data_IF_596413309476
#
_entry.id   IF_596413309476
#
_cell.length_a   1.000
_cell.length_b   1.000
_cell.length_c   1.000
_cell.angle_alpha   90.00
_cell.angle_beta   90.00
_cell.angle_gamma   90.00
#
_symmetry.space_group_name_H-M   'P 1'
#
loop_
_entity.id
_entity.type
_entity.pdbx_description
1 polymer ?
#
# COMPACT_ATOMS: atom_id res chain seq x y z
N UNK A 1 -23.19 50.77 23.06
CA UNK A 1 -24.20 49.94 22.33
C UNK A 1 -23.21 49.11 21.31
N UNK A 2 -22.93 47.59 21.56
CA UNK A 2 -21.90 46.48 20.35
C UNK A 2 -22.74 46.25 19.90
N UNK A 3 -22.38 46.21 18.50
CA UNK A 3 -22.54 45.53 17.61
C UNK A 3 -22.36 44.40 16.87
N UNK A 4 -22.88 42.98 17.92
CA UNK A 4 -22.21 41.54 17.36
C UNK A 4 -22.54 41.63 16.19
N UNK A 5 -21.31 40.87 15.47
CA UNK A 5 -21.23 40.01 13.84
C UNK A 5 -22.27 38.81 14.12
N UNK A 6 -22.83 38.06 13.25
CA UNK A 6 -23.37 36.86 13.17
C UNK A 6 -22.09 36.21 12.12
N UNK A 7 -21.68 35.13 13.35
CA UNK A 7 -20.79 34.10 12.51
C UNK A 7 -21.69 33.21 11.75
N UNK A 8 -21.10 32.55 11.05
CA UNK A 8 -22.06 31.85 9.78
C UNK A 8 -21.29 30.58 10.06
N UNK A 9 -22.35 29.48 10.18
CA UNK A 9 -21.64 28.27 10.69
C UNK A 9 -20.94 27.34 8.84
N UNK A 10 -19.37 27.23 9.52
CA UNK A 10 -18.67 26.36 8.96
C UNK A 10 -19.62 25.17 8.57
N UNK A 11 -19.93 24.52 7.43
CA UNK A 11 -20.40 23.72 6.95
C UNK A 11 -19.87 22.58 7.34
N UNK A 12 -19.55 21.39 8.50
CA UNK A 12 -19.07 20.13 8.49
C UNK A 12 -18.75 19.06 7.50
N UNK A 13 -18.00 18.66 6.94
CA UNK A 13 -17.68 17.68 6.29
C UNK A 13 -18.46 16.87 6.37
N UNK A 14 -19.62 15.64 5.39
CA UNK A 14 -20.25 14.81 5.62
C UNK A 14 -19.61 13.55 6.03
N UNK A 15 -18.50 13.60 5.41
CA UNK A 15 -17.96 11.91 5.21
C UNK A 15 -16.61 12.41 6.31
N UNK A 16 -16.80 11.93 7.45
CA UNK A 16 -16.03 10.98 8.56
C UNK A 16 -16.34 9.69 8.28
N UNK A 17 -15.55 8.87 7.59
CA UNK A 17 -15.63 7.45 7.99
C UNK A 17 -14.71 7.35 8.80
N UNK A 18 -15.27 6.49 9.93
CA UNK A 18 -14.86 6.40 11.53
C UNK A 18 -14.61 4.96 10.67
N UNK A 19 -13.35 4.27 10.68
CA UNK A 19 -13.10 2.99 10.73
C UNK A 19 -12.62 2.66 12.25
N UNK A 20 -13.09 2.00 12.71
CA UNK A 20 -13.38 1.47 14.07
C UNK A 20 -12.75 -0.20 13.73
N UNK A 21 -11.56 0.12 14.16
CA UNK A 21 -10.61 -1.23 13.89
C UNK A 21 -10.52 -1.83 15.68
N UNK A 22 -11.51 -3.03 15.65
CA UNK A 22 -11.42 -3.79 16.91
C UNK A 22 -10.09 -4.66 16.53
N UNK A 23 -9.17 -4.02 17.96
CA UNK A 23 -8.47 -4.96 18.31
C UNK A 23 -8.89 -5.84 18.77
N UNK A 24 -8.61 -7.59 17.95
CA UNK A 24 -9.02 -8.61 18.66
C UNK A 24 -8.04 -8.80 19.91
N UNK A 25 -7.72 -8.82 21.27
CA UNK A 25 -7.20 -8.78 21.88
C UNK A 25 -6.64 -10.57 22.16
N UNK A 26 -5.81 -11.10 21.44
CA UNK A 26 -5.37 -12.28 21.66
C UNK A 26 -4.94 -12.75 22.49
N UNK A 27 -4.78 -13.56 23.76
CA UNK A 27 -4.51 -13.90 24.47
C UNK A 27 -3.01 -13.92 24.08
N UNK A 28 -1.87 -13.57 25.06
CA UNK A 28 -0.67 -13.43 25.39
C UNK A 28 -0.07 -15.25 25.46
N UNK A 29 -0.20 -15.97 25.05
CA UNK A 29 1.24 -17.01 25.05
C UNK A 29 2.42 -16.36 25.02
N UNK A 30 2.97 -16.30 26.13
CA UNK A 30 4.28 -16.39 26.51
C UNK A 30 5.02 -17.85 25.90
N UNK A 31 5.14 -17.76 24.75
CA UNK A 31 6.56 -18.87 24.67
C UNK A 31 7.74 -18.54 23.94
N UNK A 32 8.48 -18.32 25.00
CA UNK A 32 9.87 -17.51 24.32
C UNK A 32 10.66 -18.68 23.67
N UNK A 33 10.68 -19.13 22.94
CA UNK A 33 11.76 -19.79 22.10
C UNK A 33 12.15 -19.38 20.81
N UNK A 34 12.60 -18.53 21.18
CA UNK A 34 13.34 -18.08 19.73
C UNK A 34 14.68 -18.85 19.13
N UNK A 35 14.36 -19.80 18.41
CA UNK A 35 15.21 -19.84 17.34
C UNK A 35 15.81 -18.88 17.10
N UNK A 36 17.15 -18.35 17.61
CA UNK A 36 18.15 -17.74 16.20
C UNK A 36 18.35 -18.67 15.09
N UNK A 37 17.40 -18.15 14.57
CA UNK A 37 17.70 -18.39 12.45
C UNK A 37 19.38 -17.77 12.55
N UNK A 38 20.39 -18.57 12.81
CA UNK A 38 21.99 -17.85 12.23
C UNK A 38 21.62 -17.57 10.62
N UNK A 39 21.90 -16.50 10.87
CA UNK A 39 22.26 -15.71 8.90
C UNK A 39 23.08 -16.18 8.62
N UNK A 40 22.83 -17.33 7.47
CA UNK A 40 24.39 -17.88 7.21
C UNK A 40 24.52 -16.83 5.86
N UNK A 41 25.16 -16.03 6.37
CA UNK A 41 26.69 -15.14 5.42
C UNK A 41 27.46 -15.79 4.43
N UNK A 42 26.99 -17.24 4.09
CA UNK A 42 27.35 -18.04 3.65
C UNK A 42 26.43 -18.98 2.00
N UNK A 43 25.81 -17.91 1.85
CA UNK A 43 24.83 -17.99 0.91
C UNK A 43 26.09 -18.17 -0.06
N UNK A 44 26.53 -19.12 -1.06
CA UNK A 44 27.82 -19.15 -2.17
C UNK A 44 27.11 -17.81 -3.13
N UNK A 45 28.02 -17.02 -3.16
CA UNK A 45 27.63 -16.03 -4.24
C UNK A 45 27.54 -16.81 -5.12
N UNK A 46 27.11 -17.59 -6.38
CA UNK A 46 26.88 -17.61 -7.54
C UNK A 46 27.91 -17.10 -8.38
N UNK A 47 29.28 -17.44 -8.14
CA UNK A 47 30.56 -16.00 -8.83
C UNK A 47 30.87 -16.96 -9.91
N UNK A 48 30.20 -17.37 -10.38
CA UNK A 48 30.40 -18.33 -11.69
C UNK A 48 29.71 -17.35 -13.24
N UNK A 49 30.13 -15.93 -13.18
CA UNK A 49 30.35 -15.76 -15.06
C UNK A 49 30.76 -14.30 -14.65
N UNK A 50 31.76 -14.22 -15.01
CA UNK A 50 32.69 -13.39 -16.05
C UNK A 50 31.91 -13.79 -17.43
N UNK A 51 31.13 -13.35 -17.89
CA UNK A 51 30.62 -14.05 -19.29
C UNK A 51 31.70 -12.87 -20.20
N UNK A 52 32.52 -13.24 -20.84
CA UNK A 52 32.97 -13.07 -22.05
C UNK A 52 32.01 -11.72 -23.19
N UNK A 53 32.88 -10.80 -23.66
CA UNK A 53 31.66 -10.10 -24.55
C UNK A 53 30.19 -10.48 -25.47
N UNK A 54 29.44 -10.49 -24.85
CA UNK A 54 28.29 -10.96 -25.61
C UNK A 54 28.40 -10.33 -27.49
N UNK A 55 28.33 -11.95 -28.10
CA UNK A 55 28.13 -11.72 -29.07
C UNK A 55 27.03 -11.08 -29.66
N UNK A 56 26.43 -10.11 -30.28
CA UNK A 56 24.77 -9.65 -31.02
C UNK A 56 24.34 -11.44 -31.80
N UNK A 57 23.51 -11.59 -30.78
CA UNK A 57 22.11 -12.60 -31.19
C UNK A 57 21.00 -12.08 -31.72
N UNK A 58 20.80 -12.46 -33.25
CA UNK A 58 20.45 -11.62 -34.23
C UNK A 58 19.04 -12.37 -33.99
N UNK A 59 17.62 -11.63 -33.28
CA UNK A 59 16.98 -11.45 -32.74
C UNK A 59 15.80 -11.39 -33.91
N UNK A 60 16.02 -12.18 -35.04
CA UNK A 60 15.20 -12.00 -36.28
C UNK A 60 14.63 -12.80 -36.72
N UNK A 61 14.91 -14.03 -36.06
CA UNK A 61 14.33 -15.37 -36.70
C UNK A 61 12.65 -15.68 -35.46
N UNK A 62 12.72 -15.26 -34.71
CA UNK A 62 11.74 -15.73 -33.75
C UNK A 62 10.09 -15.18 -34.12
N UNK A 63 9.93 -14.20 -35.15
CA UNK A 63 8.73 -13.59 -35.28
C UNK A 63 7.77 -14.17 -35.83
N UNK A 64 8.00 -15.22 -37.10
CA UNK A 64 7.02 -15.81 -37.76
C UNK A 64 6.57 -17.05 -36.75
N UNK A 65 6.94 -17.51 -35.78
CA UNK A 65 6.64 -18.24 -34.61
C UNK A 65 5.50 -17.86 -33.97
N UNK A 66 5.32 -16.64 -33.39
CA UNK A 66 4.81 -15.98 -32.55
C UNK A 66 3.24 -15.68 -33.50
N UNK A 67 3.19 -15.12 -34.96
CA UNK A 67 2.01 -15.12 -35.67
C UNK A 67 1.97 -16.83 -35.69
N UNK A 68 2.22 -17.83 -35.55
CA UNK A 68 1.22 -19.46 -36.18
C UNK A 68 1.21 -19.59 -34.76
N UNK A 69 1.35 -19.26 -33.62
CA UNK A 69 1.11 -19.10 -31.82
C UNK A 69 -0.47 -18.31 -31.62
N UNK A 70 -0.40 -17.72 -32.32
CA UNK A 70 -1.63 -16.61 -32.07
C UNK A 70 -3.04 -17.07 -32.97
N UNK A 71 -2.53 -17.48 -34.32
CA UNK A 71 -3.47 -18.14 -35.16
C UNK A 71 -4.23 -19.60 -34.39
N UNK A 72 -3.56 -19.90 -34.22
CA UNK A 72 -3.68 -21.50 -33.48
C UNK A 72 -4.79 -20.88 -32.15
N UNK A 73 -4.37 -20.09 -31.28
CA UNK A 73 -5.19 -19.56 -30.05
C UNK A 73 -6.56 -19.05 -30.60
N UNK A 74 -6.55 -18.16 -31.88
CA UNK A 74 -7.47 -17.39 -32.39
C UNK A 74 -8.76 -19.03 -32.86
N UNK A 75 -8.41 -19.96 -33.78
CA UNK A 75 -8.63 -21.16 -33.98
C UNK A 75 -9.45 -22.00 -32.76
N UNK A 76 -8.84 -22.37 -31.57
CA UNK A 76 -9.21 -22.70 -30.44
C UNK A 76 -10.02 -21.80 -29.59
N UNK A 77 -9.57 -20.30 -30.07
CA UNK A 77 -11.39 -19.66 -28.80
C UNK A 77 -12.39 -19.60 -29.91
N UNK A 78 -12.14 -19.43 -30.82
CA UNK A 78 -13.42 -19.62 -32.15
C UNK A 78 -14.79 -20.79 -32.11
N UNK A 79 -14.02 -21.83 -31.46
CA UNK A 79 -14.60 -23.15 -31.87
C UNK A 79 -15.38 -23.42 -30.38
N UNK A 80 -14.90 -22.80 -28.94
CA UNK A 80 -15.76 -22.35 -27.96
C UNK A 80 -16.53 -21.36 -27.66
N UNK A 81 -16.18 -20.06 -28.35
CA UNK A 81 -17.47 -19.07 -28.51
C UNK A 81 -18.38 -19.47 -29.19
N UNK A 82 -18.40 -20.19 -30.32
CA UNK A 82 -19.76 -20.16 -31.36
C UNK A 82 -20.73 -20.95 -30.65
N UNK A 83 -21.40 -20.78 -28.98
CA UNK A 83 -22.65 -21.63 -28.81
C UNK A 83 -23.48 -20.79 -27.56
N UNK A 84 -23.27 -19.49 -27.44
CA UNK A 84 -23.90 -18.76 -26.71
C UNK A 84 -24.81 -17.73 -27.16
N UNK A 85 -24.87 -17.72 -28.54
CA UNK A 85 -25.67 -16.53 -29.25
C UNK A 85 -27.05 -16.51 -29.22
N UNK A 86 -27.97 -17.89 -28.82
CA UNK A 86 -29.38 -17.86 -28.93
C UNK A 86 -30.29 -17.75 -27.65
N UNK A 87 -29.69 -17.44 -26.74
CA UNK A 87 -30.89 -17.29 -24.98
C UNK A 87 -30.43 -16.06 -24.67
N UNK A 88 -30.86 -15.17 -25.25
CA UNK A 88 -31.54 -13.71 -24.95
C UNK A 88 -32.17 -13.14 -25.84
N UNK A 89 -33.41 -13.77 -26.67
CA UNK A 89 -34.25 -13.42 -27.74
C UNK A 89 -35.56 -13.44 -27.33
N UNK A 90 -35.81 -14.22 -26.07
CA UNK A 90 -36.94 -14.42 -25.33
C UNK A 90 -37.49 -14.23 -24.37
N UNK A 91 -37.35 -12.65 -24.02
CA UNK A 91 -37.76 -12.48 -22.60
C UNK A 91 -38.46 -11.21 -22.52
N UNK A 92 -38.87 -10.72 -23.23
CA UNK A 92 -39.13 -9.50 -23.59
C UNK A 92 -41.14 -9.26 -24.10
N UNK A 93 -41.89 -10.12 -23.56
CA UNK A 93 -43.17 -10.30 -23.90
C UNK A 93 -44.19 -10.93 -23.00
N UNK A 94 -44.50 -9.79 -21.27
CA UNK A 94 -44.89 -10.49 -20.18
C UNK A 94 -45.61 -9.35 -19.27
N UNK A 95 -46.33 -8.97 -19.82
CA UNK A 95 -47.62 -7.77 -19.06
C UNK A 95 -47.97 -8.07 -17.68
N UNK A 96 -47.36 -8.04 -16.70
CA UNK A 96 -48.14 -8.21 -15.17
C UNK A 96 -48.01 -7.24 -14.44
N UNK A 97 -48.84 -6.37 -14.36
CA UNK A 97 -49.77 -5.96 -13.45
C UNK A 97 -50.28 -6.96 -12.16
N UNK A 98 -49.23 -6.80 -11.23
CA UNK A 98 -49.55 -6.90 -9.90
C UNK A 98 -50.25 -6.10 -8.89
N UNK A 99 -51.69 -6.19 -8.71
CA UNK A 99 -52.41 -5.39 -7.45
C UNK A 99 -52.11 -5.92 -6.48
N UNK A 100 -52.27 -4.70 -5.48
CA UNK A 100 -51.85 -4.85 -3.95
C UNK A 100 -52.83 -5.55 -3.28
N UNK A 101 -52.42 -6.36 -2.62
CA UNK A 101 -53.61 -6.94 -1.31
C UNK A 101 -52.69 -6.56 0.21
N UNK A 102 -53.63 -6.35 1.08
CA UNK A 102 -53.25 -6.17 2.47
C UNK A 102 -52.73 -7.46 2.98
N UNK A 103 -52.12 -6.78 4.40
CA UNK A 103 -52.10 -7.45 5.55
C UNK A 103 -50.55 -7.18 6.63
N UNK A 104 -50.62 -6.03 7.27
CA UNK A 104 -49.33 -5.91 8.25
C UNK A 104 -50.29 -5.89 9.66
N UNK A 105 -50.27 -6.30 10.64
CA UNK A 105 -51.26 -5.97 12.17
C UNK A 105 -50.43 -5.01 12.57
N UNK A 106 -51.04 -3.89 12.84
CA UNK A 106 -50.72 -2.61 13.72
C UNK A 106 -50.36 -3.43 15.43
N UNK A 107 -49.13 -3.42 16.11
CA UNK A 107 -48.90 -3.54 16.81
C UNK A 107 -48.48 -1.97 17.53
N UNK A 108 -49.51 -1.96 18.25
CA UNK A 108 -49.44 -0.77 19.66
C UNK A 108 -48.26 -0.84 20.43
N UNK A 109 -47.11 -0.29 19.76
CA UNK A 109 -45.61 -0.80 20.46
C UNK A 109 -46.13 0.97 21.12
N UNK A 110 -45.47 0.70 22.70
CA UNK A 110 -46.22 2.08 23.52
C UNK A 110 -44.80 2.88 23.57
N UNK A 111 -44.60 3.95 22.66
CA UNK A 111 -43.34 5.52 22.47
C UNK A 111 -43.16 5.16 23.46
N UNK A 112 -41.30 4.62 24.19
CA UNK A 112 -40.29 5.27 25.87
C UNK A 112 -40.34 6.51 24.78
N UNK A 113 -40.39 7.20 26.29
CA UNK A 113 -39.71 8.61 26.29
C UNK A 113 -38.78 8.50 25.89
N UNK A 114 -37.81 9.81 25.18
CA UNK A 114 -36.24 9.85 24.83
C UNK A 114 -35.80 10.20 26.30
N UNK A 115 -35.28 9.37 27.27
CA UNK A 115 -34.20 9.85 28.49
C UNK A 115 -33.37 10.50 27.63
N UNK A 116 -32.67 12.00 28.28
CA UNK A 116 -32.04 12.85 27.37
C UNK A 116 -30.89 12.29 28.14
N UNK A 117 -30.04 11.08 27.80
CA UNK A 117 -28.76 10.60 28.53
C UNK A 117 -27.41 11.48 27.51
N UNK A 118 -27.19 12.29 28.87
CA UNK A 118 -26.40 13.68 28.61
C UNK A 118 -24.99 12.60 28.42
N UNK A 119 -24.55 12.63 26.96
CA UNK A 119 -23.55 12.23 26.36
C UNK A 119 -22.39 12.92 27.23
N UNK A 120 -21.01 12.60 28.08
CA UNK A 120 -20.34 12.41 28.55
C UNK A 120 -19.39 13.32 27.65
N UNK A 121 -18.51 14.42 27.98
CA UNK A 121 -17.82 15.42 26.74
C UNK A 121 -16.70 14.30 26.38
N UNK A 122 -16.90 14.01 25.04
CA UNK A 122 -15.59 13.08 24.06
C UNK A 122 -14.31 13.84 24.34
N UNK A 123 -13.39 13.99 25.51
CA UNK A 123 -12.40 14.21 25.66
C UNK A 123 -11.25 13.87 24.47
N UNK A 124 -11.34 14.53 23.23
CA UNK A 124 -10.68 14.30 21.96
C UNK A 124 -9.60 14.38 22.84
N UNK A 125 -8.84 13.32 23.24
CA UNK A 125 -7.40 13.26 23.40
C UNK A 125 -6.26 13.00 22.33
N UNK A 126 -5.93 14.74 22.02
CA UNK A 126 -5.49 14.61 20.85
C UNK A 126 -3.67 14.77 20.98
N UNK A 127 -3.20 13.35 20.32
CA UNK A 127 -1.83 13.50 20.54
C UNK A 127 -0.86 13.61 19.26
N UNK A 128 0.16 14.30 19.88
CA UNK A 128 0.91 14.68 18.88
C UNK A 128 1.79 13.61 18.60
N UNK A 129 1.58 13.32 17.32
CA UNK A 129 2.60 12.11 16.58
C UNK A 129 4.02 12.82 15.99
N UNK A 130 5.02 12.58 16.43
CA UNK A 130 6.35 13.11 16.16
C UNK A 130 6.70 12.81 15.10
N UNK A 131 7.47 13.61 14.25
CA UNK A 131 7.83 13.30 12.89
C UNK A 131 9.66 12.60 13.16
N UNK A 132 9.69 11.24 12.50
CA UNK A 132 10.94 10.89 13.29
C UNK A 132 12.02 11.19 12.25
N UNK A 133 13.14 11.52 12.73
CA UNK A 133 14.57 12.32 12.35
C UNK A 133 14.77 10.98 11.51
N UNK A 134 15.14 11.02 10.04
CA UNK A 134 16.09 10.30 9.08
C UNK A 134 17.50 11.14 9.27
N UNK A 135 18.03 12.05 10.02
CA UNK A 135 19.46 11.99 9.80
C UNK A 135 19.48 12.92 8.50
N UNK A 136 19.18 13.20 8.32
CA UNK A 136 19.16 14.44 6.76
C UNK A 136 18.60 15.79 7.49
N UNK A 137 19.78 16.81 6.94
CA UNK A 137 19.56 18.08 7.87
C UNK A 137 18.72 19.15 6.65
N UNK A 138 18.60 18.70 5.29
CA UNK A 138 18.20 19.68 4.47
C UNK A 138 17.37 18.56 3.31
N UNK A 139 15.90 19.20 3.09
CA UNK A 139 15.11 18.07 1.64
C UNK A 139 15.58 18.25 0.17
N UNK A 140 16.73 19.37 0.36
CA UNK A 140 17.23 19.63 -1.13
C UNK A 140 18.89 19.32 -1.04
N UNK A 141 19.42 18.43 -0.05
CA UNK A 141 20.87 18.56 -0.29
C UNK A 141 21.19 16.93 -0.42
N UNK A 142 21.43 16.81 -1.36
CA UNK A 142 21.99 15.16 -1.78
C UNK A 142 23.34 15.14 -1.14
N UNK A 143 22.99 13.62 -0.43
CA UNK A 143 24.09 13.45 0.53
C UNK A 143 23.47 11.54 0.59
N UNK A 144 24.45 10.66 1.20
CA UNK A 144 24.61 9.44 1.89
C UNK A 144 24.94 9.26 3.03
N UNK A 145 24.61 7.78 3.57
CA UNK A 145 25.33 7.94 4.86
C UNK A 145 25.05 6.99 5.36
N UNK A 146 25.37 6.08 5.63
CA UNK A 146 25.19 3.98 6.35
C UNK A 146 24.62 4.60 7.75
N UNK A 147 24.31 3.23 7.60
CA UNK A 147 23.44 2.96 9.01
C UNK A 147 22.75 1.87 9.11
N UNK A 148 22.76 1.33 10.37
CA UNK A 148 21.58 0.04 10.68
C UNK A 148 20.25 -0.08 11.33
N UNK A 149 19.67 -0.70 10.61
CA UNK A 149 18.48 -1.23 11.31
C UNK A 149 18.67 -1.92 12.65
N UNK A 150 17.67 -1.33 13.62
CA UNK A 150 16.99 -1.38 15.38
C UNK A 150 17.05 -2.91 15.56
N UNK A 151 15.89 -3.68 14.46
CA UNK A 151 15.86 -5.00 14.77
C UNK A 151 17.17 -6.07 14.76
N UNK A 152 17.10 -5.97 13.22
CA UNK A 152 18.02 -6.77 12.60
C UNK A 152 19.32 -6.73 12.24
N UNK A 153 19.84 -5.46 12.85
CA UNK A 153 20.97 -5.06 12.86
C UNK A 153 22.07 -4.80 11.40
N UNK A 154 21.24 -4.85 10.71
CA UNK A 154 21.31 -4.79 8.72
C UNK A 154 21.89 -3.34 8.58
N UNK A 155 23.02 -3.58 8.03
CA UNK A 155 23.66 -2.12 7.48
C UNK A 155 22.67 -1.55 5.64
N UNK A 156 22.71 -0.42 6.19
CA UNK A 156 22.21 0.54 4.60
C UNK A 156 22.28 1.52 4.56
N UNK A 157 22.41 1.72 3.50
CA UNK A 157 22.39 2.84 3.15
C UNK A 157 21.38 4.12 2.97
N UNK A 158 21.35 5.63 3.60
CA UNK A 158 20.66 6.31 3.44
C UNK A 158 21.30 7.29 2.17
N UNK A 159 20.26 7.79 1.92
CA UNK A 159 19.96 8.63 0.07
C UNK A 159 19.24 9.89 0.92
N UNK A 160 19.98 10.95 1.22
CA UNK A 160 18.79 12.21 1.21
C UNK A 160 18.35 13.08 -0.08
N UNK A 161 17.65 13.41 -0.26
CA UNK A 161 16.88 14.31 -0.92
C UNK A 161 16.86 13.50 -2.24
N UNK A 162 16.57 12.42 -2.23
CA UNK A 162 16.29 11.11 -3.76
C UNK A 162 15.14 10.53 -3.17
N UNK A 163 14.92 9.88 -3.94
CA UNK A 163 13.59 9.19 -4.23
C UNK A 163 13.59 8.24 -5.51
N UNK A 164 12.94 7.29 -5.26
CA UNK A 164 12.83 6.19 -5.99
C UNK A 164 11.88 6.10 -7.47
N UNK A 165 12.72 5.66 -8.64
CA UNK A 165 11.82 5.80 -9.71
C UNK A 165 10.57 4.99 -9.40
N UNK A 166 9.20 4.94 -10.30
CA UNK A 166 8.26 4.51 -10.25
C UNK A 166 8.79 2.77 -10.36
N UNK A 167 8.61 2.40 -9.15
CA UNK A 167 8.95 0.74 -8.49
C UNK A 167 8.34 0.35 -7.90
N UNK A 168 7.64 0.58 -6.95
CA UNK A 168 6.51 0.17 -5.97
C UNK A 168 5.78 -1.52 -5.75
N UNK A 169 6.92 -2.18 -4.69
CA UNK A 169 6.30 -3.33 -4.84
C UNK A 169 5.35 -3.54 -3.55
N UNK A 170 5.36 -2.82 -2.48
CA UNK A 170 4.49 -2.76 -1.41
C UNK A 170 4.61 -1.37 -0.55
N UNK A 171 3.62 -1.03 -0.18
CA UNK A 171 3.60 -0.05 0.87
C UNK A 171 2.58 0.04 2.12
N UNK A 172 3.59 0.54 3.23
CA UNK A 172 3.43 0.62 4.30
C UNK A 172 3.48 1.55 5.44
N UNK A 173 2.97 1.37 6.44
CA UNK A 173 3.10 2.11 7.44
C UNK A 173 4.11 1.94 8.42
N UNK A 174 5.57 2.69 8.74
CA UNK A 174 6.60 2.72 9.38
C UNK A 174 7.23 3.51 9.89
N UNK A 175 7.32 3.32 11.42
CA UNK A 175 7.75 4.42 12.55
C UNK A 175 8.84 4.59 11.98
N UNK A 176 9.94 4.26 11.78
CA UNK A 176 10.96 4.81 10.86
C UNK A 176 11.90 4.38 9.72
N UNK A 177 13.29 4.91 9.50
CA UNK A 177 13.44 4.66 8.54
C UNK A 177 14.21 3.05 8.57
N UNK A 178 14.33 2.71 9.75
CA UNK A 178 14.71 1.42 10.22
C UNK A 178 13.44 0.58 9.64
N UNK A 179 12.91 1.15 9.86
CA UNK A 179 11.81 -0.37 10.50
C UNK A 179 10.98 -0.32 9.15
N UNK A 180 11.29 0.62 7.98
CA UNK A 180 10.73 0.82 6.79
C UNK A 180 12.04 -0.32 5.87
N UNK A 181 13.70 -0.73 6.03
CA UNK A 181 13.94 -1.30 5.96
C UNK A 181 13.99 -2.60 6.22
N UNK A 182 13.69 -2.81 7.59
CA UNK A 182 13.31 -4.47 8.27
C UNK A 182 11.89 -5.06 7.49
N UNK A 183 10.98 -4.29 7.11
CA UNK A 183 9.82 -4.61 6.07
C UNK A 183 10.35 -5.22 4.49
N UNK A 184 11.55 -4.40 4.46
CA UNK A 184 12.23 -5.10 2.92
C UNK A 184 12.63 -6.58 3.29
N UNK A 185 13.40 -6.45 4.33
CA UNK A 185 14.26 -7.49 4.50
C UNK A 185 13.35 -8.72 4.83
N UNK A 186 12.07 -8.50 5.57
CA UNK A 186 11.08 -9.30 5.81
C UNK A 186 10.15 -9.71 4.49
N UNK A 187 10.13 -8.88 3.88
CA UNK A 187 9.23 -9.00 2.32
C UNK A 187 10.52 -10.27 1.14
N UNK A 188 11.73 -9.90 1.72
CA UNK A 188 12.26 -10.84 0.91
C UNK A 188 12.63 -12.14 1.30
N UNK A 189 12.51 -12.28 3.19
CA UNK A 189 12.03 -13.54 3.49
C UNK A 189 10.71 -14.51 3.50
N UNK A 190 9.88 -13.69 2.45
CA UNK A 190 8.33 -13.89 2.77
C UNK A 190 7.96 -14.18 1.39
N UNK A 191 8.79 -13.40 -0.04
CA UNK A 191 8.44 -13.60 -1.25
C UNK A 191 8.09 -14.72 -1.62
N UNK A 192 7.78 -15.06 -2.73
CA UNK A 192 7.86 -16.56 -3.77
C UNK A 192 8.72 -16.33 -4.50
N UNK A 193 9.12 -17.49 -4.91
CA UNK A 193 10.68 -17.38 -6.21
C UNK A 193 10.46 -16.52 -7.34
N UNK A 194 9.43 -16.21 -8.04
CA UNK A 194 8.67 -15.44 -8.63
C UNK A 194 8.62 -13.82 -8.93
N UNK A 195 8.53 -13.33 -7.35
CA UNK A 195 8.02 -12.10 -7.36
C UNK A 195 9.55 -11.77 -7.02
N UNK A 196 9.93 -10.60 -7.06
CA UNK A 196 10.73 -9.35 -7.34
C UNK A 196 10.98 -9.59 -5.91
N UNK A 197 12.80 -9.02 -5.52
CA UNK A 197 13.54 -8.94 -4.78
C UNK A 197 13.36 -7.51 -4.55
N UNK A 198 12.68 -7.00 -2.89
CA UNK A 198 12.92 -5.72 -2.65
C UNK A 198 14.98 -5.68 -1.84
N UNK A 199 15.28 -4.18 -2.55
CA UNK A 199 16.44 -3.57 -2.54
C UNK A 199 16.54 -2.10 -1.86
N UNK A 200 15.11 -1.93 -1.56
CA UNK A 200 15.23 -0.84 -0.63
C UNK A 200 13.65 -0.27 -0.22
N UNK A 201 13.69 1.17 -0.05
CA UNK A 201 12.52 2.16 0.08
C UNK A 201 12.86 3.15 0.06
N UNK A 202 11.67 3.81 -0.05
CA UNK A 202 11.63 5.06 -0.17
C UNK A 202 10.80 5.71 1.02
N UNK A 203 11.42 6.67 1.97
CA UNK A 203 10.53 6.77 3.46
C UNK A 203 10.50 8.50 3.39
N UNK A 204 9.39 8.82 3.59
CA UNK A 204 8.90 10.11 3.91
C UNK A 204 8.27 10.23 5.59
N UNK A 205 9.50 11.14 6.30
CA UNK A 205 9.12 11.13 7.90
C UNK A 205 8.10 11.66 8.32
N UNK A 206 7.41 12.69 7.41
CA UNK A 206 6.18 13.76 7.63
C UNK A 206 4.74 12.91 7.55
N UNK A 207 5.08 11.74 6.40
CA UNK A 207 3.92 11.07 6.22
C UNK A 207 3.60 10.17 7.17
N UNK A 208 4.17 9.74 8.23
CA UNK A 208 3.52 9.30 9.36
C UNK A 208 2.39 10.00 10.00
N UNK A 209 2.22 11.00 9.81
CA UNK A 209 0.49 11.54 9.68
C UNK A 209 -0.35 10.99 8.50
N UNK A 210 -1.11 10.29 8.68
CA UNK A 210 -1.61 9.49 7.48
C UNK A 210 -2.98 10.41 6.76
N UNK A 211 -3.34 11.53 7.32
CA UNK A 211 -3.79 12.69 6.88
C UNK A 211 -3.29 13.51 5.96
N UNK A 212 -1.82 13.91 6.31
CA UNK A 212 -1.13 14.69 5.65
C UNK A 212 -0.29 13.75 3.98
N UNK A 213 -0.36 12.20 4.60
CA UNK A 213 0.19 11.44 3.45
C UNK A 213 -1.09 11.19 2.90
N UNK A 214 -2.19 11.14 2.66
CA UNK A 214 -3.56 11.00 1.97
C UNK A 214 -3.36 12.25 1.30
N UNK A 215 -3.51 13.36 1.70
CA UNK A 215 -3.79 14.86 1.05
C UNK A 215 -2.52 15.02 0.05
N UNK A 216 -1.41 14.48 0.12
CA UNK A 216 0.09 14.91 -0.36
C UNK A 216 0.23 13.43 -1.45
N UNK A 217 -0.69 12.52 -1.55
CA UNK A 217 -0.41 11.11 -1.98
C UNK A 217 -1.45 10.98 -3.04
N UNK A 218 -2.62 11.86 -2.61
CA UNK A 218 -3.72 11.87 -3.22
C UNK A 218 -4.95 10.62 -2.70
N UNK A 219 -4.07 9.13 -2.05
CA UNK A 219 -5.43 8.43 -2.11
C UNK A 219 -4.94 7.13 -0.78
N UNK A 220 -3.27 7.40 -0.61
CA UNK A 220 -2.18 6.47 0.00
C UNK A 220 -1.82 7.01 1.21
N UNK A 221 -2.41 6.14 2.24
CA UNK A 221 -1.84 6.70 4.05
C UNK A 221 -0.85 5.93 4.55
N UNK A 222 0.32 6.26 3.39
CA UNK A 222 1.61 4.94 4.04
C UNK A 222 2.69 5.98 3.50
N UNK A 223 3.93 5.36 4.27
CA UNK A 223 5.13 6.43 4.46
C UNK A 223 6.39 5.64 4.05
N UNK A 224 6.22 4.56 4.18
CA UNK A 224 7.47 3.46 3.53
C UNK A 224 6.95 2.64 2.26
N UNK A 225 7.45 2.85 1.03
CA UNK A 225 7.36 2.36 -0.19
C UNK A 225 8.46 1.30 -0.34
N UNK A 226 8.22 -0.13 -0.48
CA UNK A 226 9.20 -1.19 -0.75
C UNK A 226 9.13 -0.96 -2.26
N UNK A 227 10.75 -1.10 -2.50
CA UNK A 227 11.38 -0.82 -3.83
C UNK A 227 12.40 -2.26 -4.80
N UNK A 228 11.91 -2.60 -5.60
CA UNK A 228 12.96 -2.92 -6.52
C UNK A 228 13.90 -2.51 -7.26
N UNK A 229 14.94 -2.81 -8.41
CA UNK A 229 15.75 -2.25 -8.42
C UNK A 229 15.61 -1.81 -10.31
N UNK A 230 14.46 -1.94 -10.54
CA UNK A 230 14.17 -2.10 -12.07
C UNK A 230 14.19 -0.64 -12.72
N UNK A 231 13.79 0.65 -11.69
CA UNK A 231 14.02 1.78 -12.03
C UNK A 231 15.18 3.53 -11.95
N UNK A 232 15.81 2.73 -10.82
CA UNK A 232 16.93 3.18 -9.67
C UNK A 232 16.27 4.63 -8.96
N UNK A 233 17.38 4.89 -8.99
CA UNK A 233 16.36 6.50 -7.76
C UNK A 233 16.96 7.43 -8.61
N UNK A 234 16.27 8.65 -8.30
CA UNK A 234 16.31 10.36 -8.85
C UNK A 234 16.39 11.29 -7.58
N UNK A 235 16.83 12.32 -8.32
CA UNK A 235 16.81 13.86 -7.61
C UNK A 235 15.33 13.97 -7.07
N UNK A 236 15.06 14.08 -5.74
CA UNK A 236 13.60 14.78 -4.91
C UNK A 236 13.40 15.91 -5.30
N UNK A 237 12.39 16.56 -6.14
CA UNK A 237 12.11 17.47 -6.56
C UNK A 237 10.99 17.91 -5.88
N UNK A 238 10.65 17.31 -4.86
CA UNK A 238 9.26 17.52 -4.05
C UNK A 238 9.67 18.39 -2.70
N UNK A 239 9.14 19.03 -2.14
CA UNK A 239 9.34 20.37 -1.13
C UNK A 239 8.75 19.52 0.56
N UNK A 240 9.00 18.14 0.50
CA UNK A 240 8.85 17.16 1.23
C UNK A 240 10.32 16.63 1.86
N UNK A 241 10.32 15.96 2.96
CA UNK A 241 12.22 15.24 2.61
C UNK A 241 11.30 13.44 2.15
N UNK A 242 12.16 13.64 0.92
CA UNK A 242 12.08 11.69 0.76
C UNK A 242 13.62 11.22 0.93
N UNK A 243 13.91 10.51 1.71
CA UNK A 243 14.73 9.55 1.67
C UNK A 243 15.17 8.04 0.51
N UNK A 244 15.70 8.07 0.06
CA UNK A 244 16.05 6.71 -0.42
C UNK A 244 16.67 5.87 0.60
N UNK A 245 16.33 4.72 0.86
CA UNK A 245 17.12 3.70 1.64
C UNK A 245 17.26 2.65 0.50
N UNK A 246 18.62 1.96 0.52
CA UNK A 246 19.11 0.89 -0.12
C UNK A 246 19.95 -0.03 0.57
N UNK A 247 20.11 -1.26 0.71
CA UNK A 247 21.65 -2.17 0.90
C UNK A 247 22.74 -1.74 0.26
N UNK A 248 23.65 -1.43 1.97
CA UNK A 248 24.60 -0.84 1.97
C UNK A 248 26.20 -1.67 1.76
#
# INVERSE_FOLDING_TARGET
>A
MHSECPLEPVPKPENSSTYIYSVTESPSTSDNTVDQIPWNENLPVNEDRIQAPAKPTSKFLRWPYLLVYALCIALLAGTIGGFLGEIIAKNRSGNISRTIEDHCPLANASTPTPTSTSTPPSTVFARTISVPTTGCTRPTTQRSFKSTSQFFAAQYKTYCATGWLNDELFATSAGSASDCMEACIMYNGHKRVQDRSCVGGGFIPEWRNQSKAMTESGVMPYNCFLKSNDSGTGRNEKNVEVVSLGKG
#
